data_IF_328671828819
#
_entry.id   IF_328671828819
#
_cell.length_a   1.000
_cell.length_b   1.000
_cell.length_c   1.000
_cell.angle_alpha   90.00
_cell.angle_beta   90.00
_cell.angle_gamma   90.00
#
_symmetry.space_group_name_H-M   'P 1'
#
loop_
_entity.id
_entity.type
_entity.pdbx_description
1 polymer ?
#
# COMPACT_ATOMS: atom_id res chain seq x y z
N UNK A 1 20.33 40.12 -27.90
CA UNK A 1 19.08 39.60 -27.71
C UNK A 1 18.73 38.26 -28.01
N UNK A 2 19.17 37.98 -29.18
CA UNK A 2 18.91 35.85 -29.22
C UNK A 2 19.62 35.19 -27.91
N UNK A 3 20.70 35.74 -27.43
CA UNK A 3 21.18 35.00 -26.28
C UNK A 3 20.21 35.20 -24.71
N UNK A 4 19.59 35.90 -24.24
CA UNK A 4 18.76 35.99 -23.48
C UNK A 4 17.56 35.48 -23.56
N UNK A 5 17.12 35.09 -24.49
CA UNK A 5 15.76 34.48 -24.63
C UNK A 5 15.89 32.79 -24.39
N UNK A 6 17.25 32.35 -25.21
CA UNK A 6 18.09 31.12 -25.01
C UNK A 6 18.41 30.57 -23.40
N UNK A 7 18.93 31.78 -22.58
CA UNK A 7 19.24 31.84 -20.78
C UNK A 7 17.68 31.53 -20.65
N UNK A 8 16.72 32.05 -20.85
CA UNK A 8 15.94 31.88 -20.32
C UNK A 8 14.80 30.32 -20.46
N UNK A 9 14.64 30.07 -21.92
CA UNK A 9 14.51 28.71 -22.35
C UNK A 9 15.08 27.98 -21.18
N UNK A 10 16.79 27.47 -21.30
CA UNK A 10 17.00 26.96 -20.64
C UNK A 10 17.04 27.05 -19.16
N UNK A 11 16.94 28.10 -18.38
CA UNK A 11 16.47 28.36 -16.96
C UNK A 11 14.63 27.74 -17.10
N UNK A 12 14.05 27.79 -17.74
CA UNK A 12 12.86 27.43 -17.58
C UNK A 12 12.76 25.86 -17.78
N UNK A 13 13.48 24.73 -18.47
CA UNK A 13 13.84 24.01 -18.50
C UNK A 13 14.84 23.01 -17.39
N UNK A 14 14.73 24.03 -16.31
CA UNK A 14 15.74 23.88 -15.34
C UNK A 14 15.08 23.59 -13.93
N UNK A 15 13.39 24.07 -14.32
CA UNK A 15 12.77 23.41 -13.43
C UNK A 15 12.54 22.04 -13.60
N UNK A 16 13.77 20.93 -13.22
CA UNK A 16 13.24 19.83 -13.47
C UNK A 16 12.20 19.74 -12.11
N UNK A 17 11.45 18.80 -12.93
CA UNK A 17 10.09 18.18 -12.07
C UNK A 17 10.90 17.37 -11.39
N UNK A 18 10.96 17.66 -9.90
CA UNK A 18 11.02 16.27 -9.21
C UNK A 18 9.88 16.03 -9.28
N UNK A 19 9.86 14.88 -9.38
CA UNK A 19 8.85 13.93 -9.48
C UNK A 19 8.69 13.66 -8.26
N UNK A 20 7.95 14.24 -7.46
CA UNK A 20 7.58 14.14 -5.84
C UNK A 20 6.63 12.57 -6.49
N UNK A 21 7.45 11.68 -5.99
CA UNK A 21 7.01 10.55 -5.70
C UNK A 21 6.15 10.00 -4.86
N UNK A 22 4.62 10.93 -4.50
CA UNK A 22 4.44 11.01 -2.84
C UNK A 22 4.06 9.85 -2.14
N UNK A 23 4.13 9.01 -2.87
CA UNK A 23 3.72 6.94 -2.70
C UNK A 23 4.81 6.10 -2.49
N UNK A 24 5.73 6.27 -2.77
CA UNK A 24 7.20 4.97 -2.85
C UNK A 24 7.59 5.05 -1.18
N UNK A 25 8.98 4.10 -1.66
CA UNK A 25 9.14 3.97 -0.33
C UNK A 25 8.82 4.70 0.62
N UNK A 26 9.77 6.09 0.40
CA UNK A 26 9.91 7.05 1.25
C UNK A 26 8.25 7.71 2.32
N UNK A 27 7.14 7.00 1.76
CA UNK A 27 5.74 7.41 2.17
C UNK A 27 5.44 6.27 2.70
N UNK A 28 5.55 5.28 2.37
CA UNK A 28 5.11 3.96 3.22
C UNK A 28 5.86 3.94 4.54
N UNK A 29 7.14 4.25 4.53
CA UNK A 29 8.32 4.53 5.52
C UNK A 29 7.44 5.22 6.88
N UNK A 30 7.36 6.69 6.33
CA UNK A 30 6.39 8.08 7.44
C UNK A 30 4.91 7.22 7.46
N UNK A 31 4.44 6.75 7.11
CA UNK A 31 3.08 6.64 6.88
C UNK A 31 3.25 5.82 8.17
N UNK A 32 3.89 4.47 8.33
CA UNK A 32 4.63 3.52 9.07
C UNK A 32 4.73 3.97 10.49
N UNK A 33 6.09 4.75 10.47
CA UNK A 33 6.12 5.52 11.55
C UNK A 33 5.53 6.24 12.42
N UNK A 34 4.69 7.05 11.33
CA UNK A 34 3.42 7.61 12.16
C UNK A 34 2.33 7.48 12.72
N UNK A 35 1.94 6.15 12.13
CA UNK A 35 1.23 5.19 12.71
C UNK A 35 1.39 4.86 14.25
N UNK A 36 2.76 4.32 14.24
CA UNK A 36 2.78 4.15 15.84
C UNK A 36 2.52 4.81 16.90
N UNK A 37 2.87 6.87 16.49
CA UNK A 37 2.40 7.78 17.39
C UNK A 37 0.92 7.72 17.51
N UNK A 38 -0.28 6.87 16.84
CA UNK A 38 -1.63 6.94 16.66
C UNK A 38 -2.32 6.37 17.57
N UNK A 39 -1.23 4.84 17.89
CA UNK A 39 -2.09 3.63 18.62
C UNK A 39 -2.07 3.94 20.11
N UNK A 40 -3.25 3.51 20.70
CA UNK A 40 -3.70 3.73 22.20
C UNK A 40 -2.50 2.96 22.89
N UNK A 41 -2.76 3.69 24.17
CA UNK A 41 -1.67 3.50 25.37
C UNK A 41 -1.33 1.87 25.22
N UNK A 42 -2.17 0.75 25.57
CA UNK A 42 -1.91 -0.51 25.80
C UNK A 42 -0.83 -0.78 24.75
N UNK A 43 -0.89 -0.28 23.22
CA UNK A 43 -0.21 -1.15 22.17
C UNK A 43 1.13 -0.27 22.74
N UNK A 44 1.14 1.53 22.33
CA UNK A 44 2.21 2.30 22.15
C UNK A 44 3.74 1.83 22.23
N UNK A 45 3.60 1.47 23.60
CA UNK A 45 4.96 1.30 24.92
C UNK A 45 5.46 0.16 23.66
N UNK A 46 5.05 -0.74 22.97
CA UNK A 46 5.73 -2.10 22.35
C UNK A 46 6.00 -1.78 21.26
N UNK A 47 5.26 -1.10 20.17
CA UNK A 47 5.05 -0.22 19.10
C UNK A 47 6.49 0.75 18.94
N UNK A 48 6.94 2.09 19.90
CA UNK A 48 7.76 2.90 19.99
C UNK A 48 9.00 2.51 20.26
N UNK A 49 8.99 1.48 21.02
CA UNK A 49 10.33 0.39 21.18
C UNK A 49 10.90 -0.31 19.95
N UNK A 50 9.44 -0.54 18.98
CA UNK A 50 10.09 -1.10 17.67
C UNK A 50 9.97 -0.30 16.83
N UNK A 51 10.32 1.02 16.89
CA UNK A 51 9.31 1.52 15.56
C UNK A 51 10.53 2.01 14.44
N UNK A 52 11.59 1.46 14.70
CA UNK A 52 12.30 1.24 13.79
C UNK A 52 12.59 -0.20 12.68
N UNK A 53 12.05 -0.91 13.02
CA UNK A 53 11.44 -2.22 12.69
C UNK A 53 10.64 -1.69 11.52
N UNK A 54 9.07 -0.88 11.95
CA UNK A 54 7.98 -0.91 11.62
C UNK A 54 8.30 0.28 10.70
N UNK A 55 9.23 1.11 11.01
CA UNK A 55 9.22 1.95 9.29
C UNK A 55 10.56 1.56 8.10
N UNK A 56 11.23 0.59 8.83
CA UNK A 56 12.21 -0.40 8.04
C UNK A 56 11.51 -0.91 7.02
N UNK A 57 10.63 -1.88 7.37
CA UNK A 57 10.27 -3.16 6.89
C UNK A 57 8.95 -2.37 6.14
N UNK A 58 8.70 -1.39 6.13
CA UNK A 58 7.34 -1.18 5.58
C UNK A 58 7.36 -1.24 4.29
N UNK A 59 8.29 -1.50 3.38
CA UNK A 59 8.26 -1.55 1.74
C UNK A 59 8.33 -3.00 1.68
N UNK A 60 8.75 -3.65 2.92
CA UNK A 60 9.26 -5.32 2.32
C UNK A 60 7.97 -5.84 1.19
N UNK A 61 7.00 -5.95 0.96
CA UNK A 61 5.68 -5.84 0.33
C UNK A 61 6.40 -5.60 -1.32
N UNK A 62 6.72 -4.83 -1.48
CA UNK A 62 7.20 -3.96 -2.66
C UNK A 62 8.67 -4.81 -3.42
N UNK A 63 9.70 -4.87 -2.02
CA UNK A 63 10.80 -5.50 -2.45
C UNK A 63 10.32 -7.37 -3.08
N UNK A 64 9.55 -7.95 -2.25
CA UNK A 64 9.21 -9.49 -2.35
C UNK A 64 8.11 -9.26 -3.48
N UNK A 65 7.35 -8.35 -4.61
CA UNK A 65 6.75 -8.45 -5.65
C UNK A 65 7.46 -9.06 -6.34
N UNK A 66 8.64 -8.98 -6.71
CA UNK A 66 9.86 -10.05 -7.76
C UNK A 66 10.07 -10.96 -7.31
N UNK A 67 9.97 -11.82 -6.03
CA UNK A 67 10.37 -12.87 -5.66
C UNK A 67 9.05 -13.93 -5.22
N UNK A 68 7.74 -13.17 -5.67
CA UNK A 68 6.52 -14.07 -5.06
C UNK A 68 5.60 -13.38 -5.83
N UNK A 69 4.91 -14.62 -7.01
CA UNK A 69 4.84 -14.20 -8.38
C UNK A 69 3.25 -13.31 -7.68
N UNK A 70 2.73 -14.13 -6.59
CA UNK A 70 1.11 -13.83 -6.11
C UNK A 70 0.99 -12.08 -5.46
N UNK A 71 2.24 -12.09 -5.29
CA UNK A 71 2.22 -10.74 -4.44
C UNK A 71 1.52 -9.60 -5.15
N UNK A 72 2.48 -9.83 -6.45
CA UNK A 72 2.44 -8.29 -6.90
C UNK A 72 0.53 -7.61 -7.12
N UNK A 73 -0.30 -8.78 -6.93
CA UNK A 73 -1.80 -8.32 -7.29
C UNK A 73 -2.14 -7.75 -5.75
N UNK A 74 -1.77 -7.73 -4.78
CA UNK A 74 -2.08 -7.53 -3.51
C UNK A 74 -1.95 -6.13 -3.07
N UNK A 75 -1.13 -5.32 -4.01
CA UNK A 75 -0.93 -3.67 -3.87
C UNK A 75 -1.86 -3.12 -4.60
N UNK A 76 -3.04 -3.51 -4.97
CA UNK A 76 -4.35 -2.86 -6.06
C UNK A 76 -5.52 -3.29 -5.91
N UNK A 77 -6.41 -2.70 -6.60
CA UNK A 77 -7.41 -2.98 -7.00
C UNK A 77 -8.31 -2.14 -7.61
N UNK A 78 -8.11 -2.59 -9.48
CA UNK A 78 -8.40 -2.04 -10.52
C UNK A 78 -9.83 -1.96 -10.49
N UNK A 79 -10.61 -0.60 -9.47
CA UNK A 79 -11.91 -1.16 -9.29
C UNK A 79 -13.20 0.01 -10.27
N UNK A 80 -12.36 0.66 -11.27
CA UNK A 80 -12.73 1.18 -12.07
C UNK A 80 -13.33 0.13 -13.67
N UNK A 81 -12.88 -1.39 -13.59
CA UNK A 81 -12.42 -2.47 -14.34
C UNK A 81 -14.34 -2.89 -14.15
N UNK A 82 -14.66 -2.62 -12.70
CA UNK A 82 -15.94 -3.54 -12.54
C UNK A 82 -17.43 -2.79 -13.10
N UNK A 83 -16.96 -1.56 -13.61
CA UNK A 83 -18.06 -0.90 -14.32
C UNK A 83 -18.30 0.29 -13.69
N UNK A 84 -19.21 1.25 -14.00
CA UNK A 84 -19.05 2.75 -13.83
C UNK A 84 -19.34 3.02 -12.55
N UNK A 85 -20.76 2.51 -11.40
CA UNK A 85 -20.43 2.58 -9.96
C UNK A 85 -19.76 1.36 -9.47
N UNK A 86 -18.83 1.08 -9.53
CA UNK A 86 -17.67 -0.29 -9.16
C UNK A 86 -18.19 -0.43 -7.56
N UNK A 87 -18.50 0.63 -6.65
CA UNK A 87 -18.33 0.83 -5.32
C UNK A 87 -19.73 0.18 -4.94
N UNK A 88 -20.68 0.37 -5.80
CA UNK A 88 -21.94 -0.51 -5.12
C UNK A 88 -22.00 -1.98 -5.45
N UNK A 89 -21.25 -2.48 -6.78
CA UNK A 89 -21.35 -3.30 -7.24
C UNK A 89 -20.55 -4.46 -6.74
N UNK A 90 -19.68 -3.88 -6.22
CA UNK A 90 -18.23 -4.94 -6.06
C UNK A 90 -18.64 -5.52 -4.47
N UNK A 91 -18.74 -7.02 -4.79
CA UNK A 91 -19.01 -7.70 -3.25
C UNK A 91 -17.67 -7.28 -2.18
N UNK A 92 -18.31 -7.15 -1.07
CA UNK A 92 -16.90 -7.27 0.18
C UNK A 92 -16.75 -8.49 1.01
N UNK A 93 -17.30 -9.81 0.63
CA UNK A 93 -16.54 -10.55 0.98
C UNK A 93 -15.81 -11.26 -0.47
N UNK A 94 -14.78 -12.01 0.06
CA UNK A 94 -14.33 -12.86 -0.99
C UNK A 94 -14.92 -13.75 -1.99
N UNK A 95 -15.75 -14.60 -1.25
CA UNK A 95 -16.65 -16.03 -2.03
C UNK A 95 -17.35 -15.25 -2.77
N UNK A 96 -18.14 -14.07 -2.38
CA UNK A 96 -18.81 -13.42 -3.16
C UNK A 96 -18.13 -12.82 -4.71
N UNK A 97 -17.57 -11.97 -4.19
CA UNK A 97 -16.59 -11.60 -5.68
C UNK A 97 -16.21 -12.64 -6.47
N UNK A 98 -15.60 -13.82 -6.13
CA UNK A 98 -15.66 -15.05 -6.88
C UNK A 98 -16.62 -15.28 -7.47
N UNK A 99 -17.72 -15.47 -6.97
CA UNK A 99 -18.65 -16.07 -7.48
C UNK A 99 -19.25 -15.30 -8.59
N UNK A 100 -19.06 -13.54 -8.33
CA UNK A 100 -19.47 -13.12 -9.53
C UNK A 100 -18.65 -12.63 -10.52
N UNK A 101 -17.33 -13.10 -10.42
CA UNK A 101 -16.30 -12.03 -11.65
C UNK A 101 -15.24 -13.57 -11.86
N UNK A 102 -14.94 -14.63 -11.09
CA UNK A 102 -14.07 -15.22 -10.76
C UNK A 102 -13.02 -15.29 -10.46
N UNK A 103 -12.16 -16.24 -9.38
CA UNK A 103 -10.61 -15.54 -8.90
C UNK A 103 -9.91 -15.39 -9.97
N UNK A 104 -9.76 -15.83 -11.25
CA UNK A 104 -8.63 -15.16 -11.77
C UNK A 104 -8.46 -14.13 -12.62
N UNK A 105 -10.10 -13.29 -12.49
CA UNK A 105 -10.39 -11.89 -12.84
C UNK A 105 -9.55 -11.18 -11.41
N UNK A 106 -10.33 -11.63 -10.29
CA UNK A 106 -10.14 -10.50 -9.33
C UNK A 106 -8.29 -10.76 -9.24
N UNK A 107 -7.57 -12.04 -9.75
CA UNK A 107 -6.05 -11.95 -9.12
C UNK A 107 -5.82 -10.84 -10.47
N UNK A 108 -6.14 -10.84 -11.59
CA UNK A 108 -5.67 -10.41 -12.60
C UNK A 108 -5.93 -8.47 -12.07
N UNK A 109 -7.01 -7.82 -11.72
CA UNK A 109 -7.47 -7.02 -11.43
C UNK A 109 -7.24 -6.49 -9.90
N UNK A 110 -6.69 -7.12 -9.38
CA UNK A 110 -6.27 -6.92 -7.79
C UNK A 110 -7.03 -7.06 -6.85
N UNK A 111 -6.35 -7.21 -5.42
CA UNK A 111 -7.03 -8.25 -4.21
C UNK A 111 -7.14 -7.48 -3.32
N UNK A 112 -6.41 -6.17 -3.20
CA UNK A 112 -6.06 -5.63 -2.33
C UNK A 112 -6.84 -5.01 -1.14
N UNK A 113 -8.38 -4.88 -0.91
CA UNK A 113 -9.10 -5.01 0.12
C UNK A 113 -9.07 -6.57 0.56
N UNK A 114 -9.46 -7.55 0.05
CA UNK A 114 -9.31 -8.63 0.80
C UNK A 114 -8.28 -9.27 1.42
N UNK A 115 -6.78 -9.12 0.79
CA UNK A 115 -5.34 -9.34 1.14
C UNK A 115 -5.26 -8.51 2.58
N UNK A 116 -5.79 -6.90 2.62
CA UNK A 116 -5.57 -6.35 3.60
C UNK A 116 -6.54 -7.24 4.79
N UNK A 117 -7.59 -7.95 4.87
CA UNK A 117 -8.13 -8.69 5.55
C UNK A 117 -7.65 -9.81 6.48
N UNK A 118 -6.40 -10.45 5.42
CA UNK A 118 -5.99 -11.79 5.48
C UNK A 118 -4.87 -11.42 6.44
N UNK A 119 -4.33 -10.44 6.20
CA UNK A 119 -2.86 -9.91 7.22
C UNK A 119 -3.81 -9.23 8.22
N UNK A 120 -4.34 -8.43 8.49
CA UNK A 120 -5.30 -8.29 9.69
C UNK A 120 -5.26 -9.54 10.64
N UNK A 121 -6.32 -10.24 9.64
CA UNK A 121 -6.55 -11.50 10.51
C UNK A 121 -5.57 -12.39 11.40
N UNK A 122 -4.24 -12.27 10.95
CA UNK A 122 -3.29 -12.78 10.69
C UNK A 122 -2.37 -11.98 11.85
N UNK A 123 -2.75 -10.78 11.87
CA UNK A 123 -2.16 -9.94 13.28
C UNK A 123 -2.57 -10.24 14.51
N UNK A 124 -4.22 -10.40 14.26
CA UNK A 124 -4.78 -10.84 15.08
C UNK A 124 -4.34 -12.36 16.13
N UNK A 125 -3.84 -12.90 15.51
CA UNK A 125 -3.60 -14.23 15.59
C UNK A 125 -2.29 -14.31 16.26
N UNK A 126 -1.02 -13.40 15.57
CA UNK A 126 -0.36 -13.27 16.95
C UNK A 126 -0.04 -12.78 17.78
N UNK A 127 -0.95 -11.76 17.82
CA UNK A 127 -1.34 -11.10 19.09
C UNK A 127 -2.04 -12.19 20.40
N UNK A 128 -2.76 -13.26 19.67
CA UNK A 128 -3.51 -13.88 20.10
C UNK A 128 -2.63 -14.87 20.93
N UNK A 129 -1.26 -15.00 19.86
CA UNK A 129 -0.66 -16.50 19.88
C UNK A 129 0.93 -15.73 20.99
N UNK A 130 0.86 -14.83 21.46
CA UNK A 130 2.00 -13.49 21.88
C UNK A 130 3.23 -13.53 21.18
N UNK A 131 3.77 -13.82 19.64
CA UNK A 131 4.26 -13.72 18.84
C UNK A 131 4.92 -12.52 18.57
N UNK A 132 6.15 -12.10 19.29
CA UNK A 132 7.02 -10.74 18.66
C UNK A 132 6.88 -10.69 17.50
N UNK A 133 7.64 -11.29 17.07
CA UNK A 133 8.09 -11.31 15.99
C UNK A 133 7.37 -11.18 14.74
N UNK A 134 6.39 -12.14 14.78
CA UNK A 134 4.79 -12.32 13.93
C UNK A 134 4.58 -10.67 13.93
N UNK A 135 3.93 -10.39 15.20
CA UNK A 135 3.25 -8.86 15.10
C UNK A 135 3.44 -8.31 14.74
N UNK A 136 5.29 -8.03 14.73
CA UNK A 136 6.02 -6.64 13.87
C UNK A 136 5.81 -6.73 12.50
N UNK A 137 6.21 -8.06 11.96
CA UNK A 137 6.30 -8.63 10.82
C UNK A 137 4.24 -8.53 10.17
N UNK A 138 3.58 -8.82 10.70
CA UNK A 138 2.30 -8.21 10.06
C UNK A 138 2.02 -6.84 10.63
N UNK A 139 2.49 -6.42 11.38
CA UNK A 139 1.95 -4.93 11.40
C UNK A 139 2.78 -3.93 10.40
N UNK A 140 3.91 -3.83 10.42
CA UNK A 140 4.63 -3.57 8.90
C UNK A 140 4.13 -3.72 7.65
N UNK A 141 3.22 -4.83 7.70
CA UNK A 141 3.18 -5.20 6.47
C UNK A 141 1.39 -4.83 6.33
N UNK A 142 0.42 -4.90 7.28
CA UNK A 142 -0.77 -4.18 7.39
C UNK A 142 -0.54 -2.34 6.91
N UNK A 143 0.37 -1.86 7.63
CA UNK A 143 0.84 -0.28 7.52
C UNK A 143 1.00 -0.09 6.04
N UNK A 144 1.53 -1.34 5.00
CA UNK A 144 2.15 -1.14 3.80
C UNK A 144 0.65 -1.47 2.69
N UNK A 145 0.03 -2.34 2.74
CA UNK A 145 -1.31 -2.61 2.31
C UNK A 145 -2.40 -1.70 2.23
N UNK A 146 -2.53 -1.05 3.59
CA UNK A 146 -3.40 0.07 4.27
C UNK A 146 -2.92 1.37 3.22
N UNK A 147 -1.29 1.35 3.25
CA UNK A 147 -1.11 3.09 2.76
C UNK A 147 -1.37 2.68 1.17
N UNK A 148 -0.87 1.76 0.28
CA UNK A 148 -0.84 1.35 -1.04
C UNK A 148 -2.74 1.74 -1.06
N UNK A 149 -3.97 1.28 -0.26
CA UNK A 149 -5.19 1.96 -0.73
C UNK A 149 -5.24 3.29 -0.37
N UNK A 150 -4.80 3.92 0.16
CA UNK A 150 -4.72 5.58 -0.15
C UNK A 150 -4.28 6.29 -0.85
N UNK A 151 -3.24 5.22 -2.01
CA UNK A 151 -3.00 6.04 -3.51
C UNK A 151 -3.60 5.53 -4.63
N UNK A 152 -3.99 7.30 -5.05
CA UNK A 152 -5.28 6.65 -5.84
C UNK A 152 -5.18 6.03 -7.14
N UNK A 153 -3.73 6.18 -7.69
CA UNK A 153 -3.35 5.56 -8.59
C UNK A 153 -3.36 3.83 -8.40
N UNK A 154 -3.53 3.40 -7.26
CA UNK A 154 -3.49 1.49 -6.88
C UNK A 154 -4.76 1.31 -6.70
N UNK A 155 -6.47 2.78 -7.45
CA UNK A 155 -7.10 2.00 -7.54
C UNK A 155 -7.60 2.20 -8.78
N UNK A 156 -7.27 2.11 -9.91
CA UNK A 156 -7.86 2.58 -11.42
C UNK A 156 -6.60 1.39 -12.13
N UNK A 157 -7.74 1.23 -12.94
CA UNK A 157 -6.87 0.51 -14.69
C UNK A 157 -5.83 1.43 -15.10
N UNK A 158 -5.70 2.80 -15.04
CA UNK A 158 -4.59 3.77 -16.11
C UNK A 158 -3.94 4.21 -14.94
N UNK A 159 -2.59 3.68 -14.82
CA UNK A 159 -2.30 4.39 -13.94
C UNK A 159 -0.15 4.43 -14.76
#
# INVERSE_FOLDING_TARGET
>A
MKNRTLLLLFLCFSISANSIFPWGFFAHKRINKYAVFTLPEELIGFYKKNIEYIEEHSVDADKRRYAVKEEAPRHYIDIDYYGEHPFDSMPRKWNDAVDKYSEDTLQAYGILPWHIEIIYKRLVYAFIEKDSDKILKYSANLGHYVADAHVPLHTTLNY
#
